data_IF_668543114115
#
_entry.id   IF_668543114115
#
_cell.length_a   1.000
_cell.length_b   1.000
_cell.length_c   1.000
_cell.angle_alpha   90.00
_cell.angle_beta   90.00
_cell.angle_gamma   90.00
#
_symmetry.space_group_name_H-M   'P 1'
#
loop_
_entity.id
_entity.type
_entity.pdbx_description
1 polymer ?
#
# COMPACT_ATOMS: atom_id res chain seq x y z
N UNK A 1 -26.71 -1.38 -5.37
CA UNK A 1 -25.35 -2.13 -5.74
C UNK A 1 -24.33 -1.26 -6.73
N UNK A 2 -22.88 -1.17 -6.63
CA UNK A 2 -22.08 -0.87 -7.36
C UNK A 2 -22.67 -1.49 -8.68
N UNK A 3 -22.74 -0.99 -9.77
CA UNK A 3 -22.65 -1.07 -11.32
C UNK A 3 -21.68 -2.26 -11.73
N UNK A 4 -20.76 -2.32 -10.87
CA UNK A 4 -19.75 -3.90 -11.17
C UNK A 4 -19.54 -4.77 -10.34
N UNK A 5 -20.52 -4.39 -9.09
CA UNK A 5 -20.52 -5.45 -7.99
C UNK A 5 -18.83 -5.05 -7.01
N UNK A 6 -18.40 -4.42 -7.28
CA UNK A 6 -17.35 -3.71 -7.09
C UNK A 6 -17.29 -2.72 -5.74
N UNK A 7 -17.09 -3.32 -4.41
CA UNK A 7 -16.71 -2.72 -3.50
C UNK A 7 -16.04 -1.30 -3.02
N UNK A 8 -16.15 -0.66 -3.13
CA UNK A 8 -15.04 0.97 -3.15
C UNK A 8 -15.50 1.11 -1.36
N UNK A 9 -13.88 0.84 -0.99
CA UNK A 9 -13.34 1.09 0.43
C UNK A 9 -12.68 2.65 0.15
N UNK A 10 -13.24 3.71 1.18
CA UNK A 10 -12.34 4.83 0.99
C UNK A 10 -11.50 4.63 2.47
N UNK A 11 -10.64 5.53 2.43
CA UNK A 11 -9.51 5.76 3.66
C UNK A 11 -9.80 7.05 4.21
N UNK A 12 -9.73 7.26 5.57
CA UNK A 12 -9.71 8.52 6.23
C UNK A 12 -9.48 10.01 5.67
N UNK A 13 -9.88 10.87 5.30
CA UNK A 13 -9.10 12.45 4.75
C UNK A 13 -7.88 12.67 5.74
N UNK A 14 -6.94 13.04 4.75
CA UNK A 14 -5.22 13.35 5.62
C UNK A 14 -4.78 12.38 5.68
N UNK A 15 -5.16 10.49 5.53
CA UNK A 15 -4.61 9.76 6.61
C UNK A 15 -4.23 8.66 5.40
N UNK A 16 -2.42 9.35 5.09
CA UNK A 16 -1.99 8.92 3.50
C UNK A 16 -1.78 7.36 4.18
N UNK A 17 -1.10 7.35 5.62
CA UNK A 17 -0.75 5.56 5.88
C UNK A 17 -1.98 4.78 5.76
N UNK A 18 -3.10 4.47 5.88
CA UNK A 18 -3.82 4.40 5.18
C UNK A 18 -4.28 3.07 4.02
N UNK A 19 -3.47 3.91 2.96
CA UNK A 19 -3.52 3.49 1.83
C UNK A 19 -1.85 3.39 1.50
N UNK A 20 -0.87 3.18 2.47
CA UNK A 20 0.66 3.14 2.51
C UNK A 20 1.26 2.33 1.82
N UNK A 21 0.75 1.07 1.25
CA UNK A 21 1.51 0.15 -0.02
C UNK A 21 1.05 0.71 -1.25
N UNK A 22 0.22 1.55 -1.42
CA UNK A 22 -0.06 2.00 -3.16
C UNK A 22 1.43 3.13 -3.07
N UNK A 23 0.91 4.44 -2.13
CA UNK A 23 1.80 5.26 -1.77
C UNK A 23 3.32 5.15 -2.07
N UNK A 24 3.72 3.89 -1.41
CA UNK A 24 5.22 3.14 -1.76
C UNK A 24 5.31 1.93 -2.67
N UNK A 25 4.39 2.01 -3.47
CA UNK A 25 4.49 2.05 -4.79
C UNK A 25 4.74 3.26 -5.71
N UNK A 26 3.96 3.71 -5.62
CA UNK A 26 4.35 5.32 -6.56
C UNK A 26 5.74 5.99 -5.98
N UNK A 27 6.41 6.02 -4.62
CA UNK A 27 7.26 6.03 -5.05
C UNK A 27 8.69 5.14 -5.30
N UNK A 28 8.74 4.06 -5.05
CA UNK A 28 9.48 3.05 -6.38
C UNK A 28 8.88 3.55 -7.38
N UNK A 29 8.19 3.65 -7.95
CA UNK A 29 8.28 4.25 -9.55
C UNK A 29 8.26 5.64 -9.70
N UNK A 30 8.44 6.16 -9.57
CA UNK A 30 9.04 7.97 -9.69
C UNK A 30 10.86 7.79 -9.28
N UNK A 31 10.93 7.09 -8.42
CA UNK A 31 12.24 6.75 -7.97
C UNK A 31 13.61 6.11 -9.19
N UNK A 32 12.45 4.96 -10.04
CA UNK A 32 12.81 4.46 -10.85
C UNK A 32 12.87 5.29 -12.43
N UNK A 33 12.11 5.55 -12.49
CA UNK A 33 11.95 6.89 -13.96
C UNK A 33 13.18 7.86 -13.39
N UNK A 34 13.31 8.50 -12.73
CA UNK A 34 14.49 9.42 -12.20
C UNK A 34 15.64 8.88 -12.88
N UNK A 35 15.65 7.39 -12.03
CA UNK A 35 17.14 6.87 -12.13
C UNK A 35 17.38 6.58 -14.20
N UNK A 36 16.44 6.69 -14.62
CA UNK A 36 16.10 6.22 -15.97
C UNK A 36 16.60 7.40 -17.08
N UNK A 37 16.15 8.70 -16.28
CA UNK A 37 16.02 9.74 -17.29
C UNK A 37 17.28 10.78 -17.20
N UNK A 38 18.15 10.18 -15.78
CA UNK A 38 19.89 10.58 -16.08
C UNK A 38 20.61 9.74 -16.64
N UNK A 39 20.01 8.90 -17.61
CA UNK A 39 20.93 8.28 -18.76
C UNK A 39 21.44 9.01 -19.68
N UNK A 40 21.24 10.01 -20.15
CA UNK A 40 21.77 11.09 -21.40
C UNK A 40 20.90 10.72 -22.57
N UNK A 41 19.72 10.18 -22.46
CA UNK A 41 18.84 9.48 -23.52
C UNK A 41 17.89 9.84 -22.93
N UNK A 42 16.94 10.50 -23.26
CA UNK A 42 15.30 10.74 -22.57
C UNK A 42 14.66 9.63 -23.27
N UNK A 43 14.27 8.60 -22.52
CA UNK A 43 13.09 7.54 -23.59
C UNK A 43 11.69 7.92 -23.51
N UNK A 44 10.81 8.08 -24.37
CA UNK A 44 9.49 8.26 -24.03
C UNK A 44 8.95 7.77 -22.98
N UNK A 45 8.19 8.02 -22.27
CA UNK A 45 7.85 7.96 -20.68
C UNK A 45 6.73 6.56 -20.69
N UNK A 46 6.00 6.41 -21.64
CA UNK A 46 5.14 4.98 -22.09
C UNK A 46 6.57 4.01 -22.06
N UNK A 47 7.19 3.85 -22.57
CA UNK A 47 8.50 3.11 -22.78
C UNK A 47 9.14 2.78 -21.09
N UNK A 48 9.10 3.96 -20.78
CA UNK A 48 10.23 4.23 -19.05
C UNK A 48 9.50 3.24 -18.41
N UNK A 49 7.82 3.84 -18.32
CA UNK A 49 6.82 3.32 -17.53
C UNK A 49 6.92 2.13 -17.52
N UNK A 50 6.66 1.00 -18.91
CA UNK A 50 6.63 -0.36 -18.89
C UNK A 50 7.59 -1.08 -18.63
N UNK A 51 8.89 -0.17 -18.75
CA UNK A 51 10.06 -0.97 -18.15
C UNK A 51 9.54 -0.73 -16.48
N UNK A 52 9.78 -0.22 -16.01
CA UNK A 52 9.71 0.19 -14.88
C UNK A 52 8.43 -0.76 -14.14
N UNK A 53 7.30 -1.45 -14.70
CA UNK A 53 6.59 -2.10 -14.49
C UNK A 53 6.93 -3.54 -14.51
N UNK A 54 7.35 -3.81 -15.62
CA UNK A 54 8.48 -4.91 -15.94
C UNK A 54 9.33 -5.32 -14.84
N UNK A 55 10.14 -4.63 -14.37
CA UNK A 55 11.55 -5.06 -13.14
C UNK A 55 10.65 -4.74 -12.07
N UNK A 56 9.81 -3.96 -11.75
CA UNK A 56 8.68 -4.85 -10.83
C UNK A 56 8.02 -5.42 -10.16
N UNK A 57 7.63 -5.67 -11.50
CA UNK A 57 6.59 -7.39 -11.13
C UNK A 57 7.64 -8.29 -11.07
N UNK A 58 9.03 -8.28 -11.66
CA UNK A 58 9.76 -9.46 -11.44
C UNK A 58 11.09 -9.23 -10.02
N UNK A 59 10.90 -8.30 -9.96
CA UNK A 59 11.74 -8.31 -8.99
C UNK A 59 11.25 -8.55 -7.53
N UNK A 60 11.75 -10.06 -6.69
CA UNK A 60 11.75 -10.40 -5.66
C UNK A 60 11.29 -9.02 -4.57
N UNK A 61 10.12 -9.01 -3.77
CA UNK A 61 10.12 -8.14 -2.59
C UNK A 61 10.96 -8.72 -1.05
N UNK A 62 11.80 -7.76 -0.60
CA UNK A 62 12.60 -7.92 0.62
C UNK A 62 11.52 -8.90 1.64
N UNK A 63 9.84 -8.49 1.73
CA UNK A 63 9.20 -8.90 2.67
C UNK A 63 8.66 -10.48 2.53
N UNK A 64 8.74 -10.84 1.67
CA UNK A 64 8.31 -11.97 0.59
C UNK A 64 9.13 -12.77 0.38
N UNK A 65 10.22 -12.14 -0.08
CA UNK A 65 11.28 -12.86 -1.28
C UNK A 65 10.86 -13.38 -2.42
N UNK A 66 9.62 -13.04 -2.60
CA UNK A 66 8.48 -13.80 -4.16
C UNK A 66 8.54 -12.12 -4.91
N UNK A 67 8.86 -12.46 -5.80
CA UNK A 67 8.18 -11.01 -7.28
C UNK A 67 6.36 -11.44 -7.00
N UNK A 68 6.34 -9.70 -7.46
CA UNK A 68 4.77 -9.94 -7.74
C UNK A 68 3.93 -10.16 -8.28
N UNK A 69 4.70 -10.91 -9.68
CA UNK A 69 4.47 -11.68 -10.56
C UNK A 69 4.05 -13.43 -10.50
N UNK A 70 4.92 -13.60 -9.63
CA UNK A 70 4.55 -15.50 -8.82
C UNK A 70 3.32 -15.47 -8.12
N UNK A 71 3.00 -14.19 -7.07
CA UNK A 71 2.26 -13.85 -5.96
C UNK A 71 0.83 -14.26 -6.67
N UNK A 72 0.54 -13.37 -8.12
CA UNK A 72 -0.46 -12.81 -8.76
C UNK A 72 -0.65 -14.23 -9.09
N UNK A 73 0.20 -15.28 -10.22
CA UNK A 73 0.05 -15.94 -11.12
C UNK A 73 0.70 -17.39 -10.44
N UNK A 74 0.66 -17.65 -9.21
CA UNK A 74 1.43 -18.61 -8.68
C UNK A 74 1.67 -19.42 -9.40
N UNK A 75 2.96 -18.63 -10.32
CA UNK A 75 3.90 -19.54 -11.45
C UNK A 75 5.12 -18.99 -11.45
N UNK A 76 6.21 -19.11 -11.80
CA UNK A 76 7.44 -18.96 -11.56
C UNK A 76 7.16 -18.26 -13.25
N UNK A 77 7.97 -16.77 -12.92
CA UNK A 77 8.62 -15.82 -13.66
C UNK A 77 9.42 -16.64 -15.44
N UNK A 78 8.50 -16.62 -16.63
CA UNK A 78 9.18 -16.91 -17.74
C UNK A 78 10.78 -16.10 -18.16
N UNK A 79 11.72 -16.93 -17.98
CA UNK A 79 12.67 -16.47 -17.92
C UNK A 79 13.57 -17.22 -19.92
N UNK A 80 14.12 -16.30 -20.32
CA UNK A 80 14.80 -16.80 -21.99
C UNK A 80 15.12 -18.16 -21.52
N UNK A 81 15.72 -18.69 -20.51
CA UNK A 81 16.60 -20.33 -20.53
C UNK A 81 15.56 -21.13 -19.16
N UNK A 82 14.72 -21.62 -19.69
CA UNK A 82 13.96 -22.27 -18.50
C UNK A 82 14.73 -23.42 -17.81
N UNK A 83 15.31 -23.93 -18.30
CA UNK A 83 16.17 -25.50 -18.49
C UNK A 83 17.32 -25.10 -17.60
N UNK A 84 18.10 -23.70 -17.58
CA UNK A 84 19.48 -23.40 -16.94
C UNK A 84 18.48 -22.83 -15.55
N UNK A 85 17.41 -22.98 -14.98
CA UNK A 85 16.75 -22.31 -13.22
C UNK A 85 16.92 -23.45 -12.72
N UNK A 86 17.20 -24.32 -11.90
CA UNK A 86 17.00 -25.39 -11.19
C UNK A 86 15.60 -25.04 -10.29
N UNK A 87 14.43 -25.84 -11.32
CA UNK A 87 12.98 -25.87 -10.35
C UNK A 87 13.02 -26.98 -9.33
N UNK A 88 13.64 -26.25 -7.86
CA UNK A 88 12.79 -26.84 -6.97
C UNK A 88 11.20 -26.52 -7.18
N UNK A 89 10.42 -26.97 -7.07
CA UNK A 89 8.64 -26.89 -6.57
C UNK A 89 8.72 -26.96 -5.41
N UNK A 90 9.69 -26.14 -4.50
CA UNK A 90 8.79 -25.65 -3.00
C UNK A 90 7.49 -24.97 -3.09
N UNK A 91 6.58 -25.95 -2.54
CA UNK A 91 5.82 -25.57 -1.78
C UNK A 91 5.20 -23.95 -1.30
N UNK A 92 5.61 -22.67 -1.67
CA UNK A 92 5.94 -21.96 -1.41
C UNK A 92 5.02 -21.39 -0.38
N UNK A 93 5.07 -21.48 1.09
CA UNK A 93 4.23 -20.64 2.14
C UNK A 93 4.68 -19.26 1.64
N UNK A 94 3.46 -18.58 1.63
CA UNK A 94 3.98 -17.03 1.48
C UNK A 94 3.92 -16.56 2.83
N UNK A 95 5.35 -16.43 3.22
CA UNK A 95 5.70 -15.85 4.21
C UNK A 95 5.29 -14.08 4.72
N UNK A 96 4.30 -14.09 5.14
CA UNK A 96 3.66 -12.49 5.73
C UNK A 96 4.34 -12.61 6.87
N UNK A 97 5.61 -12.01 6.36
CA UNK A 97 6.50 -10.97 7.79
C UNK A 97 5.36 -10.13 8.69
N UNK A 98 4.33 -10.70 9.09
CA UNK A 98 3.77 -9.03 10.17
C UNK A 98 5.05 -8.58 11.16
N UNK A 99 4.69 -7.77 10.60
CA UNK A 99 5.65 -6.51 12.26
C UNK A 99 4.88 -7.41 13.34
N UNK A 100 5.76 -7.44 14.56
CA UNK A 100 4.93 -8.14 15.72
C UNK A 100 4.36 -6.49 16.46
N UNK A 101 3.09 -6.34 16.86
CA UNK A 101 2.11 -5.26 17.23
C UNK A 101 2.40 -4.96 18.73
N UNK A 102 3.66 -5.80 19.41
CA UNK A 102 4.21 -5.34 20.60
C UNK A 102 5.33 -4.10 20.62
N UNK A 103 5.55 -4.06 19.68
CA UNK A 103 6.64 -2.44 19.94
C UNK A 103 5.82 -1.17 20.03
N UNK A 104 4.42 -0.97 19.66
CA UNK A 104 3.58 -0.16 20.09
C UNK A 104 2.50 -0.22 21.15
N UNK A 105 3.08 0.61 22.53
CA UNK A 105 2.02 0.41 23.46
C UNK A 105 0.50 0.50 23.31
N UNK A 106 -0.60 -0.17 24.34
CA UNK A 106 -1.98 0.20 23.78
C UNK A 106 -2.32 1.30 23.44
N UNK A 107 -2.95 0.26 22.35
CA UNK A 107 -3.47 1.71 21.70
C UNK A 107 -4.75 2.32 22.12
N UNK A 108 -4.62 3.65 22.15
CA UNK A 108 -6.05 4.63 22.23
C UNK A 108 -7.24 4.27 21.67
N UNK A 109 -8.10 3.84 22.20
CA UNK A 109 -9.38 3.22 21.67
C UNK A 109 -10.72 4.55 22.18
N UNK A 110 -11.77 4.95 21.50
CA UNK A 110 -12.67 5.26 21.78
C UNK A 110 -13.94 4.97 21.51
N UNK A 111 -14.87 5.20 22.50
CA UNK A 111 -16.09 4.48 22.22
C UNK A 111 -17.16 5.54 21.65
N UNK A 112 -18.64 5.54 21.23
CA UNK A 112 -19.47 6.09 20.75
C UNK A 112 -19.72 6.82 21.81
N UNK A 113 -20.13 8.06 21.36
CA UNK A 113 -20.48 9.42 22.73
C UNK A 113 -19.17 9.95 23.60
N UNK A 114 -18.20 9.39 23.29
CA UNK A 114 -16.80 10.37 23.66
C UNK A 114 -16.59 11.32 22.79
N UNK A 115 -15.96 12.50 23.72
CA UNK A 115 -15.56 13.77 22.79
C UNK A 115 -14.05 13.76 22.64
N UNK A 116 -14.14 13.82 21.50
CA UNK A 116 -13.12 13.79 21.07
C UNK A 116 -11.96 14.79 20.56
N UNK A 117 -10.10 15.17 20.22
CA UNK A 117 -10.31 16.37 20.15
C UNK A 117 -9.53 15.86 18.40
N UNK A 118 -10.35 16.62 17.08
CA UNK A 118 -9.92 16.43 16.05
C UNK A 118 -9.39 17.58 15.70
N UNK A 119 -7.99 17.09 14.74
CA UNK A 119 -6.94 17.85 14.15
C UNK A 119 -7.26 18.47 12.88
N UNK A 120 -7.82 19.89 12.50
CA UNK A 120 -8.19 20.12 10.97
C UNK A 120 -6.45 20.70 10.54
N UNK A 121 -6.27 19.76 9.26
CA UNK A 121 -4.96 19.77 8.68
C UNK A 121 -5.49 21.21 7.75
N UNK A 122 -6.36 21.71 7.70
CA UNK A 122 -6.07 23.05 6.71
C UNK A 122 -5.99 24.10 7.20
N UNK A 123 -6.90 24.43 8.72
CA UNK A 123 -6.94 25.37 9.72
C UNK A 123 -5.62 25.63 10.70
N UNK A 124 -5.14 24.01 10.94
CA UNK A 124 -3.85 23.52 11.46
C UNK A 124 -4.38 23.97 13.24
N UNK A 125 -5.94 24.11 13.57
CA UNK A 125 -6.81 24.04 14.72
C UNK A 125 -7.01 22.58 14.96
N UNK A 126 -7.61 22.49 16.61
CA UNK A 126 -8.01 21.52 17.38
C UNK A 126 -9.58 21.78 17.35
N UNK A 127 -10.45 21.33 17.29
CA UNK A 127 -11.70 21.40 17.49
C UNK A 127 -12.38 19.99 18.17
N UNK A 128 -13.04 20.30 19.24
CA UNK A 128 -14.22 18.86 19.80
C UNK A 128 -15.03 18.40 18.97
N UNK A 129 -15.33 17.16 19.15
CA UNK A 129 -16.30 16.50 18.08
C UNK A 129 -16.87 15.19 18.58
N UNK A 130 -17.85 14.61 18.53
CA UNK A 130 -18.41 13.81 19.16
C UNK A 130 -18.17 12.29 18.18
N UNK A 131 -18.12 11.41 18.92
CA UNK A 131 -17.96 9.91 18.16
C UNK A 131 -19.04 9.31 18.01
N UNK A 132 -19.18 9.52 16.65
CA UNK A 132 -20.88 8.41 16.35
C UNK A 132 -20.53 7.10 15.86
N UNK A 133 -19.66 7.30 15.07
CA UNK A 133 -19.87 5.54 14.87
C UNK A 133 -18.03 4.89 14.57
N UNK A 134 -18.39 3.75 15.77
CA UNK A 134 -16.95 2.82 15.21
C UNK A 134 -17.00 2.72 13.61
N UNK A 135 -15.83 2.59 12.93
CA UNK A 135 -15.58 1.70 11.64
C UNK A 135 -14.82 0.63 11.81
N UNK A 136 -13.78 0.49 12.61
CA UNK A 136 -12.27 0.16 12.30
C UNK A 136 -11.92 0.19 13.89
N UNK A 137 -10.77 -0.38 13.91
CA UNK A 137 -9.93 -0.39 15.36
C UNK A 137 -9.33 1.26 15.44
N UNK A 138 -9.25 1.98 14.37
CA UNK A 138 -8.72 3.16 14.48
C UNK A 138 -9.46 3.92 13.42
N UNK A 139 -10.41 3.60 13.30
CA UNK A 139 -11.41 4.99 12.29
C UNK A 139 -12.73 5.09 12.95
N UNK A 140 -12.93 6.48 12.91
CA UNK A 140 -14.49 6.51 13.80
C UNK A 140 -15.09 7.61 13.20
N UNK A 141 -16.59 7.82 12.95
CA UNK A 141 -17.27 8.74 12.04
C UNK A 141 -16.86 9.58 13.47
N UNK A 142 -16.66 11.17 13.43
CA UNK A 142 -17.04 11.75 14.14
C UNK A 142 -18.24 13.31 13.84
N UNK A 143 -18.83 13.91 14.62
CA UNK A 143 -19.64 14.93 14.17
C UNK A 143 -19.58 15.90 15.36
N UNK A 144 -18.93 16.73 13.99
CA UNK A 144 -17.80 18.10 14.75
C UNK A 144 -19.24 19.04 14.33
N UNK A 145 -20.20 19.20 15.67
CA UNK A 145 -21.10 19.68 15.86
C UNK A 145 -20.63 21.86 15.59
N UNK A 146 -20.87 22.46 15.00
CA UNK A 146 -21.05 23.41 14.32
C UNK A 146 -20.77 25.12 15.07
#
# INVERSE_FOLDING_TARGET
MAKWGVKHILTPPYHPASNGLAEKAVGIVKDKLKKMDCSGNPLDLHIMVQTVLRYYRATPHTSTDQTPYELIGNAPIPVMFPQLVSTQKTLMETRRHSIPKNKFGSARSFSVGDIVLVYDPVSKLNAYGLVTVEKGNNSYTIDMDG
#
